data_IF_486739629035
#
_entry.id   IF_486739629035
#
_cell.length_a   1.000
_cell.length_b   1.000
_cell.length_c   1.000
_cell.angle_alpha   90.00
_cell.angle_beta   90.00
_cell.angle_gamma   90.00
#
_symmetry.space_group_name_H-M   'P 1'
#
loop_
_entity.id
_entity.type
_entity.pdbx_description
1 polymer ?
#
# COMPACT_ATOMS: atom_id res chain seq x y z
N UNK A 1 15.43 17.08 -25.22
CA UNK A 1 15.60 16.95 -23.14
C UNK A 1 13.83 17.64 -22.68
N UNK A 2 12.80 18.01 -23.80
CA UNK A 2 11.19 18.37 -23.15
C UNK A 2 10.19 17.22 -23.40
N UNK A 3 10.67 16.20 -24.57
CA UNK A 3 9.78 15.41 -24.82
C UNK A 3 9.71 14.28 -23.91
N UNK A 4 11.19 14.05 -22.95
CA UNK A 4 11.12 13.01 -22.08
C UNK A 4 10.42 13.26 -20.68
N UNK A 5 10.11 14.54 -20.43
CA UNK A 5 9.29 15.13 -19.22
C UNK A 5 8.02 15.29 -19.40
N UNK A 6 7.13 15.43 -20.68
CA UNK A 6 6.34 15.17 -21.21
C UNK A 6 5.32 14.28 -21.40
N UNK A 7 6.55 13.01 -21.54
CA UNK A 7 5.55 11.80 -21.42
C UNK A 7 5.87 11.26 -20.02
N UNK A 8 6.36 11.64 -19.35
CA UNK A 8 6.72 11.06 -17.76
C UNK A 8 5.40 11.77 -16.93
N UNK A 9 4.98 13.13 -17.75
CA UNK A 9 3.72 13.64 -16.88
C UNK A 9 2.67 13.06 -17.15
N UNK A 10 2.52 12.72 -18.59
CA UNK A 10 0.74 11.86 -18.74
C UNK A 10 0.95 10.74 -17.88
N UNK A 11 2.35 9.87 -17.27
CA UNK A 11 1.74 8.65 -16.86
C UNK A 11 2.12 8.61 -15.24
N UNK A 12 2.06 9.76 -14.56
CA UNK A 12 1.99 10.02 -13.20
C UNK A 12 0.43 10.35 -12.71
N UNK A 13 -0.77 10.79 -14.06
CA UNK A 13 -1.60 11.17 -13.54
C UNK A 13 -2.27 9.84 -13.98
N UNK A 14 -3.67 9.26 -12.97
CA UNK A 14 -4.89 8.58 -13.36
C UNK A 14 -6.09 9.07 -13.15
N UNK A 15 -6.69 9.45 -14.11
CA UNK A 15 -8.43 9.21 -13.78
C UNK A 15 -9.34 8.24 -13.63
N UNK A 16 -9.74 8.40 -12.37
CA UNK A 16 -11.13 7.40 -12.56
C UNK A 16 -12.14 8.01 -12.02
N UNK A 17 -13.31 7.05 -11.99
CA UNK A 17 -15.15 7.64 -12.02
C UNK A 17 -15.09 8.90 -10.86
N UNK A 18 -14.55 8.66 -9.50
CA UNK A 18 -14.60 9.51 -8.68
C UNK A 18 -13.48 10.63 -8.33
N UNK A 19 -12.28 9.98 -8.92
CA UNK A 19 -10.98 11.02 -8.41
C UNK A 19 -10.03 10.93 -9.55
N UNK A 20 -8.90 12.16 -9.11
CA UNK A 20 -7.77 11.88 -9.91
C UNK A 20 -6.74 11.28 -8.95
N UNK A 21 -5.87 10.55 -9.45
CA UNK A 21 -4.66 10.11 -8.55
C UNK A 21 -3.45 10.53 -9.52
N UNK A 22 -2.99 11.06 -8.42
CA UNK A 22 -0.94 11.99 -9.04
C UNK A 22 -0.42 11.15 -8.13
N UNK A 23 0.68 10.35 -8.65
CA UNK A 23 1.88 10.52 -8.19
C UNK A 23 3.28 11.85 -8.26
N UNK A 24 3.48 12.15 -7.25
CA UNK A 24 4.66 13.27 -6.91
C UNK A 24 6.24 12.92 -6.54
N UNK A 25 6.19 13.31 -5.92
CA UNK A 25 8.12 13.26 -5.47
C UNK A 25 8.01 12.66 -3.99
N UNK A 26 6.92 12.97 -3.40
CA UNK A 26 6.29 12.88 -2.21
C UNK A 26 6.02 11.43 -1.83
N UNK A 27 4.82 11.57 -2.61
CA UNK A 27 3.83 10.43 -2.85
C UNK A 27 3.19 10.32 -3.97
N UNK A 28 1.57 9.69 -3.40
CA UNK A 28 0.72 9.50 -4.08
C UNK A 28 -0.57 10.37 -3.65
N UNK A 29 -1.13 11.69 -4.21
CA UNK A 29 -2.18 12.48 -4.00
C UNK A 29 -3.62 11.70 -4.65
N UNK A 30 -4.53 11.75 -4.13
CA UNK A 30 -5.89 11.07 -4.23
C UNK A 30 -6.89 12.19 -4.03
N UNK A 31 -7.20 13.01 -4.88
CA UNK A 31 -8.24 14.23 -5.36
C UNK A 31 -9.44 13.34 -5.65
N UNK A 32 -10.23 13.43 -4.71
CA UNK A 32 -11.82 12.87 -4.79
C UNK A 32 -12.43 14.39 -5.57
N UNK A 33 -13.08 13.92 -6.83
CA UNK A 33 -14.17 15.09 -7.46
C UNK A 33 -15.49 14.95 -7.00
N UNK A 34 -15.57 15.96 -6.77
CA UNK A 34 -17.15 16.55 -6.12
C UNK A 34 -18.03 16.91 -7.15
N UNK A 35 -19.67 16.12 -6.30
CA UNK A 35 -20.74 16.72 -6.22
C UNK A 35 -21.09 17.39 -5.41
N UNK A 36 -22.06 18.77 -5.83
CA UNK A 36 -22.17 20.00 -5.36
C UNK A 36 -22.19 20.51 -3.76
N UNK A 37 -22.46 19.61 -3.15
CA UNK A 37 -22.48 19.92 -1.43
C UNK A 37 -21.45 19.28 -0.52
N UNK A 38 -20.65 18.65 -0.90
CA UNK A 38 -19.43 17.98 0.09
C UNK A 38 -18.06 19.04 0.03
N UNK A 39 -16.78 18.83 0.76
CA UNK A 39 -15.83 19.72 0.56
C UNK A 39 -14.55 19.05 -0.21
N UNK A 40 -14.32 19.74 -1.12
CA UNK A 40 -12.94 18.83 -1.86
C UNK A 40 -12.29 18.55 -0.73
N UNK A 41 -11.71 16.79 -0.75
CA UNK A 41 -11.16 15.94 -0.52
C UNK A 41 -10.32 15.39 -0.94
N UNK A 42 -8.81 16.82 -0.58
CA UNK A 42 -7.27 15.89 -1.11
C UNK A 42 -6.99 15.01 -0.08
N UNK A 43 -6.28 13.74 -0.39
CA UNK A 43 -5.66 13.28 0.55
C UNK A 43 -4.16 12.50 0.36
N UNK A 44 -3.06 12.71 0.72
CA UNK A 44 -1.78 12.65 0.62
C UNK A 44 -1.57 11.40 1.22
N UNK A 45 -0.77 10.38 0.57
CA UNK A 45 -0.01 9.14 1.03
C UNK A 45 1.27 9.24 0.77
N UNK A 46 1.98 8.90 1.51
CA UNK A 46 3.85 9.22 1.67
C UNK A 46 3.57 7.71 0.90
N UNK A 47 4.96 7.41 0.05
CA UNK A 47 5.33 5.75 -0.85
C UNK A 47 5.64 5.35 0.32
N UNK A 48 6.11 4.98 1.21
CA UNK A 48 6.46 4.89 2.64
C UNK A 48 5.24 3.86 3.05
N UNK A 49 3.89 4.45 2.89
CA UNK A 49 2.72 3.87 3.58
C UNK A 49 1.64 3.41 2.57
N UNK A 50 2.33 2.95 1.28
CA UNK A 50 1.69 2.50 0.47
C UNK A 50 2.39 1.38 -0.09
N UNK A 51 1.23 0.09 0.50
CA UNK A 51 0.93 -1.23 1.20
C UNK A 51 0.78 -2.14 -0.57
N UNK A 52 0.45 -1.88 -1.58
CA UNK A 52 -0.09 -2.97 -2.26
C UNK A 52 -0.98 -2.14 -3.52
N UNK A 53 -1.14 -2.08 -4.73
CA UNK A 53 -1.86 -1.78 -5.91
C UNK A 53 -2.15 -2.88 -6.76
N UNK A 54 -3.60 -3.02 -7.04
CA UNK A 54 -3.96 -3.50 -8.41
C UNK A 54 -4.54 -3.27 -8.95
N UNK A 55 -4.58 -3.32 -10.57
CA UNK A 55 -5.46 -3.17 -11.37
C UNK A 55 -6.07 -4.27 -11.93
N UNK A 56 -7.52 -4.81 -11.91
CA UNK A 56 -8.28 -5.68 -12.40
C UNK A 56 -9.43 -5.24 -13.77
N UNK A 57 -9.93 -6.18 -14.56
CA UNK A 57 -10.82 -5.17 -15.80
C UNK A 57 -11.92 -4.57 -14.92
N UNK A 58 -12.07 -3.14 -15.54
CA UNK A 58 -12.91 -2.18 -15.09
C UNK A 58 -12.30 -1.55 -13.54
N UNK A 59 -11.69 -2.13 -12.59
CA UNK A 59 -11.31 -1.77 -11.47
C UNK A 59 -9.95 -1.44 -10.73
N UNK A 60 -9.52 -0.29 -10.21
CA UNK A 60 -8.15 -0.72 -9.34
C UNK A 60 -8.81 -0.24 -7.56
N UNK A 61 -7.87 -1.28 -7.15
CA UNK A 61 -7.52 -1.02 -5.92
C UNK A 61 -6.03 -0.72 -5.33
N UNK A 62 -6.27 -0.25 -4.41
CA UNK A 62 -5.05 0.61 -3.65
C UNK A 62 -5.10 0.35 -2.00
N UNK A 63 -4.41 0.03 -1.56
CA UNK A 63 -4.12 -0.29 -0.01
C UNK A 63 -2.97 0.39 0.06
N UNK A 64 -3.08 1.37 1.15
CA UNK A 64 -2.29 2.18 2.33
C UNK A 64 -2.42 2.35 3.74
N UNK A 65 -1.02 2.26 4.30
CA UNK A 65 -1.14 2.29 5.80
C UNK A 65 -1.58 4.38 6.09
N UNK A 66 -2.29 4.50 7.20
CA UNK A 66 -3.11 5.73 7.79
C UNK A 66 -2.35 5.61 9.06
N UNK A 67 -1.76 6.76 9.73
CA UNK A 67 -1.66 6.73 10.51
C UNK A 67 -2.96 7.27 11.38
N UNK A 68 -3.03 6.60 12.50
CA UNK A 68 -3.99 7.51 13.63
C UNK A 68 -3.51 7.12 14.89
N UNK A 69 -3.30 8.30 15.77
CA UNK A 69 -2.86 8.51 16.77
C UNK A 69 -1.17 8.03 16.80
N UNK A 70 -1.13 6.69 17.34
CA UNK A 70 -0.23 5.85 17.47
C UNK A 70 0.24 5.15 16.84
N UNK A 71 -1.11 4.75 16.23
CA UNK A 71 -1.13 3.06 15.48
C UNK A 71 -1.51 3.54 13.86
N UNK A 72 -0.71 2.81 12.70
CA UNK A 72 -0.74 2.53 11.58
C UNK A 72 -2.04 1.75 11.25
N UNK A 73 -3.26 2.14 10.28
CA UNK A 73 -4.43 1.54 9.93
C UNK A 73 -4.26 0.90 8.83
N UNK A 74 -4.49 -0.16 8.33
CA UNK A 74 -4.98 0.22 6.67
C UNK A 74 -6.18 0.10 6.19
N UNK A 75 -6.26 0.66 5.23
CA UNK A 75 -6.54 1.78 4.07
C UNK A 75 -7.15 0.78 2.85
N UNK A 76 -8.50 0.31 2.41
CA UNK A 76 -8.56 -0.05 1.15
C UNK A 76 -9.22 0.99 0.59
N UNK A 77 -8.97 1.29 -1.00
CA UNK A 77 -9.69 1.81 -1.67
C UNK A 77 -9.99 1.23 -2.93
N UNK A 78 -10.75 1.28 -3.81
CA UNK A 78 -11.66 0.48 -4.95
C UNK A 78 -11.94 1.70 -5.83
N UNK A 79 -11.39 1.88 -6.78
CA UNK A 79 -11.77 3.09 -8.37
C UNK A 79 -12.63 2.30 -9.02
N UNK A 80 -13.60 2.89 -9.68
CA UNK A 80 -13.89 2.14 -11.55
C UNK A 80 -12.97 2.86 -12.41
N UNK A 81 -12.52 2.52 -13.19
CA UNK A 81 -11.90 3.02 -14.44
C UNK A 81 -13.08 3.52 -14.90
N UNK A 82 -12.60 4.63 -15.66
CA UNK A 82 -13.27 5.51 -16.47
C UNK A 82 -13.72 4.52 -17.72
N UNK A 83 -12.75 4.14 -18.46
CA UNK A 83 -12.87 2.75 -19.83
C UNK A 83 -12.43 1.47 -19.11
N UNK A 84 -13.50 1.04 -19.08
CA UNK A 84 -13.64 -0.52 -18.70
C UNK A 84 -13.06 -1.20 -19.63
N UNK A 85 -12.77 -0.98 -20.81
CA UNK A 85 -12.00 -1.53 -22.11
C UNK A 85 -10.54 -1.50 -22.14
N UNK A 86 -10.34 -0.45 -21.36
CA UNK A 86 -8.72 -0.08 -21.23
C UNK A 86 -8.33 -0.89 -19.79
N UNK A 87 -7.90 -1.86 -19.61
CA UNK A 87 -7.55 -2.77 -18.55
C UNK A 87 -5.95 -2.24 -19.51
N UNK A 88 -5.81 -0.87 -19.73
CA UNK A 88 -4.57 -0.45 -20.78
C UNK A 88 -3.39 -0.69 -19.74
N UNK A 89 -2.13 -1.22 -21.09
CA UNK A 89 -1.09 -0.89 -20.46
C UNK A 89 -0.59 0.21 -20.15
N UNK A 90 -1.41 1.55 -20.16
CA UNK A 90 -1.37 2.34 -19.15
C UNK A 90 -2.09 2.74 -17.94
N UNK A 91 -2.96 2.10 -17.22
CA UNK A 91 -3.39 1.46 -16.21
C UNK A 91 -2.02 0.89 -15.14
N UNK A 92 -1.23 -0.59 -16.08
CA UNK A 92 -0.57 -1.04 -15.58
C UNK A 92 0.64 -0.17 -15.05
N UNK A 93 1.11 0.33 -16.65
CA UNK A 93 2.46 1.37 -15.94
C UNK A 93 2.20 2.14 -14.84
N UNK A 94 1.36 2.78 -15.01
CA UNK A 94 0.61 3.62 -13.69
C UNK A 94 1.02 2.68 -12.31
N UNK A 95 0.45 1.72 -12.19
CA UNK A 95 0.25 0.63 -10.93
C UNK A 95 2.02 0.45 -11.02
N UNK A 96 2.12 -0.28 -12.05
CA UNK A 96 3.87 -0.44 -11.84
C UNK A 96 4.85 0.77 -11.62
N UNK A 97 4.50 2.02 -11.72
CA UNK A 97 5.78 3.25 -11.37
C UNK A 97 4.93 3.71 -9.83
N UNK A 98 4.35 3.83 -9.57
CA UNK A 98 3.73 3.88 -8.64
C UNK A 98 4.28 2.94 -7.02
N UNK A 99 4.54 1.02 -7.55
CA UNK A 99 4.90 0.66 -6.74
C UNK A 99 6.36 0.43 -7.04
N UNK A 100 7.11 0.83 -8.02
CA UNK A 100 8.03 1.12 -8.36
C UNK A 100 8.80 2.34 -6.93
N UNK A 101 8.28 3.42 -7.07
CA UNK A 101 8.53 4.26 -6.21
C UNK A 101 8.35 3.93 -4.84
N UNK A 102 7.06 3.25 -4.48
CA UNK A 102 7.05 2.79 -2.68
C UNK A 102 7.68 1.83 -2.24
N UNK A 103 8.03 0.96 -3.33
CA UNK A 103 9.17 0.32 -2.78
C UNK A 103 10.83 0.52 -2.93
N UNK A 104 11.32 1.43 -4.41
CA UNK A 104 12.44 1.33 -4.44
C UNK A 104 13.33 0.28 -4.69
N UNK A 105 14.20 -0.10 -3.95
CA UNK A 105 14.66 -1.16 -4.17
C UNK A 105 14.72 -2.43 -3.35
N UNK A 106 13.85 -2.10 -2.63
CA UNK A 106 13.24 -3.47 -1.61
C UNK A 106 12.38 -4.29 -2.42
N UNK A 107 12.09 -5.62 -2.17
CA UNK A 107 11.48 -6.33 -2.91
C UNK A 107 10.06 -6.32 -2.52
N UNK A 108 9.17 -5.91 -3.54
CA UNK A 108 7.19 -6.37 -2.96
C UNK A 108 7.32 -7.35 -2.59
N UNK A 109 5.72 -8.07 -1.73
CA UNK A 109 5.29 -9.29 -1.17
C UNK A 109 6.26 -10.19 -0.65
N UNK A 110 7.13 -9.41 -0.17
CA UNK A 110 8.02 -10.10 0.84
C UNK A 110 7.52 -11.35 1.51
N UNK A 111 8.98 -12.32 1.69
CA UNK A 111 8.75 -13.44 2.38
C UNK A 111 9.44 -13.29 3.93
N UNK A 112 8.72 -13.07 4.86
CA UNK A 112 8.86 -12.89 6.26
C UNK A 112 8.55 -13.58 7.11
N UNK A 113 9.79 -14.14 7.71
CA UNK A 113 10.22 -15.03 8.66
C UNK A 113 9.72 -14.02 10.07
N UNK A 114 8.59 -14.54 11.02
CA UNK A 114 8.46 -13.69 12.04
C UNK A 114 8.64 -14.59 13.54
N UNK A 115 9.36 -14.46 14.29
CA UNK A 115 9.09 -15.14 15.70
C UNK A 115 8.40 -14.14 16.46
N UNK A 116 7.52 -14.67 17.32
CA UNK A 116 6.72 -14.22 18.14
C UNK A 116 6.99 -15.11 19.60
N UNK A 117 7.65 -14.06 20.67
CA UNK A 117 7.54 -14.12 22.44
C UNK A 117 6.39 -14.27 23.04
N UNK A 118 5.22 -15.16 23.28
CA UNK A 118 4.11 -14.75 24.07
C UNK A 118 4.68 -14.84 25.41
N UNK A 119 5.80 -15.39 25.67
CA UNK A 119 6.22 -15.67 27.49
C UNK A 119 7.26 -13.92 27.65
N UNK A 120 7.33 -12.79 26.71
CA UNK A 120 7.80 -11.82 27.16
C UNK A 120 7.17 -11.11 27.76
N UNK A 121 7.25 -10.47 28.55
CA UNK A 121 6.73 -9.15 29.63
C UNK A 121 5.02 -9.87 29.83
N UNK A 122 4.34 -8.45 29.65
CA UNK A 122 2.60 -8.23 29.70
C UNK A 122 2.03 -9.61 29.38
N UNK A 123 2.90 -10.33 27.90
CA UNK A 123 1.89 -11.31 27.19
C UNK A 123 1.78 -10.97 26.54
N UNK A 124 1.28 -9.80 25.83
CA UNK A 124 0.67 -9.09 24.66
C UNK A 124 0.95 -9.03 23.20
N UNK A 125 2.35 -9.77 23.48
CA UNK A 125 3.00 -10.01 21.82
C UNK A 125 2.07 -10.18 20.93
N UNK A 126 1.54 -11.46 21.00
CA UNK A 126 0.76 -12.17 20.13
C UNK A 126 -0.30 -11.09 19.49
N UNK A 127 -0.95 -10.43 20.90
CA UNK A 127 -2.32 -9.91 20.52
C UNK A 127 -1.75 -8.71 19.50
N UNK A 128 -0.82 -8.21 19.87
CA UNK A 128 -0.55 -7.02 19.32
C UNK A 128 -0.03 -7.20 18.33
N UNK A 129 0.61 -7.85 17.52
CA UNK A 129 0.85 -8.99 16.11
C UNK A 129 -0.54 -9.00 15.37
N UNK A 130 -1.14 -9.92 15.84
CA UNK A 130 -2.49 -9.86 15.15
C UNK A 130 -3.42 -8.94 14.67
N UNK A 131 -3.14 -7.57 15.61
CA UNK A 131 -4.26 -6.46 15.98
C UNK A 131 -3.40 -4.99 15.00
N UNK A 132 -2.15 -5.28 14.44
CA UNK A 132 -1.28 -4.02 14.15
C UNK A 132 -0.38 -4.65 12.78
N UNK A 133 0.60 -5.55 13.24
CA UNK A 133 1.38 -6.15 12.17
C UNK A 133 0.65 -7.07 11.42
N UNK A 134 -0.02 -8.33 11.62
CA UNK A 134 -0.59 -8.91 10.84
C UNK A 134 -1.35 -8.31 9.11
N UNK A 135 -2.34 -7.34 9.65
CA UNK A 135 -3.02 -6.45 8.78
C UNK A 135 -2.22 -6.21 7.51
N UNK A 136 -1.05 -5.12 8.10
CA UNK A 136 -0.19 -4.35 7.16
C UNK A 136 0.76 -5.41 6.75
N UNK A 137 1.09 -6.96 6.72
CA UNK A 137 1.93 -7.41 6.04
C UNK A 137 0.76 -8.57 5.03
N UNK A 138 -0.04 -8.86 5.38
CA UNK A 138 -1.42 -9.11 4.66
C UNK A 138 -1.92 -8.15 3.43
N UNK A 139 -1.93 -6.90 3.92
CA UNK A 139 -2.15 -5.82 3.02
C UNK A 139 -0.94 -5.46 1.62
N UNK A 140 0.44 -5.69 2.35
CA UNK A 140 0.98 -5.13 1.32
C UNK A 140 1.40 -6.79 0.31
N UNK A 141 0.56 -7.82 0.91
CA UNK A 141 1.09 -9.03 0.11
C UNK A 141 2.57 -9.84 0.70
N UNK A 142 2.70 -9.92 1.79
CA UNK A 142 3.76 -10.62 2.09
C UNK A 142 3.49 -11.99 2.58
N UNK A 143 4.42 -12.76 2.19
CA UNK A 143 4.29 -14.00 2.82
C UNK A 143 4.65 -14.43 4.09
N UNK A 144 4.16 -14.23 5.41
CA UNK A 144 4.64 -14.43 6.76
C UNK A 144 4.57 -15.96 7.41
N UNK A 145 5.61 -16.68 7.31
CA UNK A 145 6.20 -17.87 8.14
C UNK A 145 6.53 -17.26 9.60
N UNK A 146 4.86 -17.52 10.39
CA UNK A 146 4.67 -17.04 11.63
C UNK A 146 5.21 -18.04 12.86
N UNK A 147 6.39 -17.71 13.53
CA UNK A 147 6.59 -19.30 14.56
C UNK A 147 6.63 -18.32 16.27
N UNK A 148 5.68 -19.48 16.54
CA UNK A 148 5.88 -19.06 18.53
C UNK A 148 6.75 -19.67 19.10
N UNK A 149 7.51 -18.80 20.08
CA UNK A 149 8.77 -19.55 20.61
C UNK A 149 8.32 -20.03 22.17
N UNK A 150 8.70 -21.31 22.48
CA UNK A 150 8.61 -21.67 23.99
C UNK A 150 9.13 -21.25 24.95
N UNK A 151 10.14 -20.74 25.00
CA UNK A 151 11.43 -20.55 25.85
C UNK A 151 12.47 -19.18 25.54
N UNK A 152 12.79 -18.71 26.11
CA UNK A 152 14.08 -17.62 26.04
C UNK A 152 14.81 -18.10 25.30
N UNK A 153 15.44 -17.63 24.63
CA UNK A 153 16.77 -17.58 23.58
C UNK A 153 16.39 -18.89 22.48
N UNK A 154 14.88 -19.03 22.60
CA UNK A 154 14.71 -20.44 21.14
C UNK A 154 14.89 -19.35 19.77
N UNK A 155 14.79 -18.80 19.49
CA UNK A 155 14.56 -17.99 18.81
C UNK A 155 16.32 -17.98 17.76
N UNK A 156 17.22 -17.85 18.21
CA UNK A 156 18.33 -18.22 18.30
C UNK A 156 18.71 -19.67 16.97
N UNK A 157 17.97 -20.60 17.76
CA UNK A 157 18.51 -21.66 17.29
C UNK A 157 17.55 -22.59 16.10
N UNK A 158 16.87 -21.41 15.99
CA UNK A 158 15.49 -21.64 14.52
C UNK A 158 15.70 -21.12 13.46
N UNK A 159 16.92 -20.96 12.82
CA UNK A 159 17.81 -20.17 12.08
C UNK A 159 17.96 -21.16 11.25
#
# INVERSE_FOLDING_TARGET
MEHVKEQSVCQTVLHVEVAVLRLDEKGLTIEHEQNRATRHKIRRVRFLFVLWVEANVGQLKIQYAEERRKVLEVKRKVYQLLDPGTSSTRVQGWVQLLLDRAYGKSKARKHLKVFLNPLSGAGSAVKWYYQFADPLFTAAQCHVDLQETRSSGQAMVLT
#
